data_IF_458866656749
#
_entry.id   IF_458866656749
#
_cell.length_a   1.000
_cell.length_b   1.000
_cell.length_c   1.000
_cell.angle_alpha   90.00
_cell.angle_beta   90.00
_cell.angle_gamma   90.00
#
_symmetry.space_group_name_H-M   'P 1'
#
loop_
_entity.id
_entity.type
_entity.pdbx_description
1 polymer ?
#
# COMPACT_ATOMS: atom_id res chain seq x y z
N UNK A 1 -5.15 10.16 -29.43
CA UNK A 1 -3.56 9.20 -29.76
C UNK A 1 -3.42 8.93 -28.38
N UNK A 2 -2.95 9.58 -27.57
CA UNK A 2 -2.14 9.18 -26.37
C UNK A 2 -3.12 8.11 -25.37
N UNK A 3 -4.77 8.37 -25.68
CA UNK A 3 -5.27 7.19 -24.51
C UNK A 3 -5.17 6.08 -25.43
N UNK A 4 -5.06 5.60 -26.51
CA UNK A 4 -5.00 4.31 -27.43
C UNK A 4 -3.90 3.86 -27.31
N UNK A 5 -2.72 4.36 -26.30
CA UNK A 5 -1.43 3.63 -26.03
C UNK A 5 -2.11 2.62 -24.51
N UNK A 6 -2.85 3.17 -23.43
CA UNK A 6 -2.91 2.97 -22.56
C UNK A 6 -4.17 2.26 -23.09
N UNK A 7 -5.09 2.02 -23.78
CA UNK A 7 -5.83 0.46 -24.31
C UNK A 7 -5.12 -0.44 -24.36
N UNK A 8 -4.30 -0.15 -25.43
CA UNK A 8 -3.46 -0.93 -25.93
C UNK A 8 -2.57 -2.28 -25.27
N UNK A 9 -2.68 -1.26 -23.98
CA UNK A 9 -0.99 -1.76 -22.72
C UNK A 9 -2.47 -3.18 -21.85
N UNK A 10 -3.89 -2.05 -21.79
CA UNK A 10 -4.63 -3.16 -20.78
C UNK A 10 -4.73 -4.53 -22.37
N UNK A 11 -5.45 -4.13 -23.18
CA UNK A 11 -5.58 -5.50 -23.95
C UNK A 11 -4.29 -5.93 -23.62
N UNK A 12 -3.75 -5.85 -24.25
CA UNK A 12 -2.38 -6.88 -24.38
C UNK A 12 -1.84 -8.01 -23.18
N UNK A 13 -2.21 -7.20 -21.57
CA UNK A 13 -1.96 -7.60 -20.32
C UNK A 13 -3.30 -9.00 -20.22
N UNK A 14 -4.06 -8.41 -20.62
CA UNK A 14 -5.88 -9.10 -20.71
C UNK A 14 -6.24 -10.05 -21.31
N UNK A 15 -5.02 -10.85 -22.25
CA UNK A 15 -5.17 -11.37 -23.63
C UNK A 15 -5.38 -12.08 -23.10
N UNK A 16 -6.46 -13.15 -24.04
CA UNK A 16 -6.67 -14.57 -23.38
C UNK A 16 -5.61 -15.99 -23.45
N UNK A 17 -4.84 -15.72 -24.70
CA UNK A 17 -3.74 -16.68 -25.18
C UNK A 17 -2.74 -16.33 -24.05
N UNK A 18 -2.06 -15.52 -24.30
CA UNK A 18 -1.19 -14.54 -23.77
C UNK A 18 -1.00 -13.76 -22.34
N UNK A 19 -2.00 -12.85 -22.13
CA UNK A 19 -2.01 -11.92 -21.15
C UNK A 19 -1.70 -12.65 -19.41
N UNK A 20 -1.02 -11.91 -18.91
CA UNK A 20 -0.53 -12.27 -17.39
C UNK A 20 -1.99 -12.02 -16.32
N UNK A 21 -2.97 -11.18 -16.99
CA UNK A 21 -4.05 -11.24 -16.03
C UNK A 21 -5.43 -11.39 -16.65
N UNK A 22 -6.19 -11.85 -15.68
CA UNK A 22 -7.84 -11.96 -16.14
C UNK A 22 -8.20 -10.85 -16.91
N UNK A 23 -8.17 -9.64 -15.80
CA UNK A 23 -8.92 -8.66 -16.52
C UNK A 23 -8.43 -7.08 -15.71
N UNK A 24 -8.16 -6.01 -15.95
CA UNK A 24 -7.70 -5.19 -15.98
C UNK A 24 -8.31 -3.70 -15.81
N UNK A 25 -8.69 -3.01 -14.59
CA UNK A 25 -9.31 -2.04 -14.61
C UNK A 25 -8.16 -0.52 -14.56
N UNK A 26 -8.09 0.41 -15.37
CA UNK A 26 -7.06 1.64 -14.85
C UNK A 26 -7.76 2.94 -14.70
N UNK A 27 -7.83 3.63 -13.58
CA UNK A 27 -8.23 5.04 -13.74
C UNK A 27 -7.05 5.89 -13.38
N UNK A 28 -7.29 6.98 -13.88
CA UNK A 28 -6.29 8.33 -13.75
C UNK A 28 -7.28 9.65 -13.86
N UNK A 29 -7.29 10.22 -12.90
CA UNK A 29 -7.41 11.40 -12.54
C UNK A 29 -6.58 12.49 -12.28
N UNK A 30 -7.50 14.13 -12.62
CA UNK A 30 -6.09 14.64 -12.34
C UNK A 30 -6.74 15.77 -10.58
N UNK A 31 -5.80 16.96 -10.53
CA UNK A 31 -6.37 17.53 -9.16
C UNK A 31 -7.58 18.54 -8.70
N UNK A 32 -8.40 18.09 -10.64
CA UNK A 32 -9.63 19.19 -10.22
C UNK A 32 -10.52 18.00 -10.60
N UNK A 33 -10.34 16.51 -10.41
CA UNK A 33 -11.70 15.64 -10.34
C UNK A 33 -12.30 15.01 -11.97
N UNK A 34 -11.31 15.66 -12.93
CA UNK A 34 -11.58 15.03 -14.06
C UNK A 34 -10.76 14.23 -14.57
N UNK A 35 -11.43 12.66 -15.08
CA UNK A 35 -10.69 11.56 -15.71
C UNK A 35 -10.00 11.91 -16.60
N UNK A 36 -9.02 11.23 -16.41
CA UNK A 36 -7.68 11.38 -17.56
C UNK A 36 -8.30 10.33 -18.26
N UNK A 37 -7.86 9.04 -17.94
CA UNK A 37 -8.29 7.72 -18.18
C UNK A 37 -9.47 6.60 -17.75
N UNK A 38 -9.84 6.06 -17.68
CA UNK A 38 -10.81 5.22 -17.21
C UNK A 38 -11.18 4.08 -17.79
N UNK A 39 -10.58 3.20 -18.14
CA UNK A 39 -11.00 1.73 -18.99
C UNK A 39 -10.73 0.43 -18.61
N UNK A 40 -11.53 -0.68 -18.87
CA UNK A 40 -11.39 -1.59 -18.50
C UNK A 40 -10.95 -2.83 -19.63
N UNK A 41 -10.26 -3.61 -19.46
CA UNK A 41 -10.18 -4.91 -20.31
C UNK A 41 -9.98 -6.29 -19.93
N UNK A 42 -10.49 -7.51 -20.47
CA UNK A 42 -10.70 -8.76 -19.76
C UNK A 42 -11.86 -9.07 -18.80
N UNK A 43 -11.81 -9.93 -18.11
CA UNK A 43 -12.96 -10.59 -17.31
C UNK A 43 -12.92 -10.80 -16.02
N UNK A 44 -14.13 -10.78 -15.05
CA UNK A 44 -14.39 -10.69 -13.70
C UNK A 44 -14.70 -12.45 -13.76
N UNK A 45 -14.86 -12.97 -14.57
CA UNK A 45 -15.08 -14.79 -13.83
C UNK A 45 -13.66 -15.10 -14.85
N UNK A 46 -13.46 -16.58 -14.22
CA UNK A 46 -12.31 -17.38 -13.96
C UNK A 46 -12.42 -17.88 -16.05
N UNK A 47 -14.21 -18.34 -16.35
CA UNK A 47 -14.55 -18.92 -17.68
C UNK A 47 -14.74 -17.93 -18.72
N UNK A 48 -14.32 -16.63 -18.18
CA UNK A 48 -14.39 -15.33 -19.22
C UNK A 48 -15.24 -14.92 -20.09
N UNK A 49 -16.61 -15.47 -19.36
CA UNK A 49 -18.04 -15.36 -19.21
C UNK A 49 -18.61 -13.93 -19.54
N UNK A 50 -17.93 -13.29 -18.48
CA UNK A 50 -17.98 -11.87 -17.59
C UNK A 50 -17.33 -10.77 -17.84
N UNK A 51 -17.37 -9.65 -19.24
CA UNK A 51 -16.29 -8.54 -19.05
C UNK A 51 -16.38 -8.20 -17.74
N UNK A 52 -15.49 -7.57 -17.33
CA UNK A 52 -14.67 -6.74 -16.12
C UNK A 52 -14.76 -5.32 -16.72
N UNK A 53 -15.31 -4.45 -15.94
CA UNK A 53 -15.86 -3.07 -16.25
C UNK A 53 -15.52 -2.06 -15.32
N UNK A 54 -15.45 -0.89 -15.04
CA UNK A 54 -14.78 -0.07 -13.99
C UNK A 54 -16.20 0.32 -12.72
N UNK A 55 -17.18 -0.51 -12.90
CA UNK A 55 -18.09 -0.19 -11.88
C UNK A 55 -18.47 -1.81 -11.09
N UNK A 56 -16.92 -2.86 -12.08
CA UNK A 56 -17.20 -4.26 -11.17
C UNK A 56 -17.00 -3.73 -10.21
N UNK A 57 -17.85 -4.46 -8.79
CA UNK A 57 -17.21 -4.26 -7.26
C UNK A 57 -16.08 -5.36 -7.15
N UNK A 58 -15.04 -5.04 -6.56
CA UNK A 58 -13.48 -5.65 -6.33
C UNK A 58 -13.22 -5.49 -4.73
N UNK A 59 -12.44 -6.54 -4.43
CA UNK A 59 -11.70 -6.60 -3.11
C UNK A 59 -10.61 -5.56 -3.22
N UNK A 60 -10.81 -4.58 -1.99
CA UNK A 60 -9.78 -3.32 -2.04
C UNK A 60 -8.37 -3.84 -1.34
N UNK A 61 -8.66 -4.52 0.11
CA UNK A 61 -7.89 -5.04 1.11
C UNK A 61 -7.44 -3.44 1.45
N UNK A 62 -6.29 -3.99 1.58
CA UNK A 62 -4.99 -2.22 2.60
C UNK A 62 -5.58 -1.54 1.49
N UNK A 63 -5.54 -1.01 0.42
CA UNK A 63 -6.70 0.11 -0.16
C UNK A 63 -7.26 0.81 0.43
N UNK A 64 -8.11 0.06 1.85
CA UNK A 64 -8.78 0.94 2.58
C UNK A 64 -8.16 1.72 3.34
N UNK A 65 -6.68 1.35 3.80
CA UNK A 65 -5.59 2.48 4.36
C UNK A 65 -6.17 4.31 4.21
N UNK A 66 -6.26 4.79 2.82
CA UNK A 66 -6.53 5.91 2.26
C UNK A 66 -7.80 6.45 2.89
N UNK A 67 -9.03 5.60 2.90
CA UNK A 67 -10.21 6.16 3.03
C UNK A 67 -9.97 6.36 4.79
N UNK A 68 -9.76 5.65 5.38
CA UNK A 68 -9.36 5.40 6.96
C UNK A 68 -8.44 6.18 7.20
N UNK A 69 -7.80 6.90 6.79
CA UNK A 69 -6.91 7.71 6.62
C UNK A 69 -6.84 8.92 6.28
N UNK A 70 -8.63 9.38 5.56
CA UNK A 70 -9.15 10.66 5.60
C UNK A 70 -9.68 10.69 6.53
N UNK A 71 -10.69 9.62 7.24
CA UNK A 71 -11.67 9.46 8.14
C UNK A 71 -10.91 10.09 9.28
N UNK A 72 -9.58 9.55 10.02
CA UNK A 72 -8.85 9.84 10.77
C UNK A 72 -8.54 11.55 10.47
N UNK A 73 -7.81 12.09 9.62
CA UNK A 73 -7.78 13.33 9.61
C UNK A 73 -9.14 13.98 9.69
N UNK A 74 -10.33 13.67 9.18
CA UNK A 74 -11.39 14.54 9.93
C UNK A 74 -12.35 14.34 11.39
N UNK A 75 -11.25 13.58 11.77
CA UNK A 75 -11.55 13.32 13.43
C UNK A 75 -10.70 14.26 14.26
N UNK A 76 -9.74 14.43 13.32
CA UNK A 76 -8.66 15.50 13.85
C UNK A 76 -8.95 17.00 13.69
N UNK A 77 -9.77 17.51 12.02
CA UNK A 77 -9.69 18.65 12.60
C UNK A 77 -11.14 18.90 12.91
N UNK A 78 -12.16 17.93 13.14
CA UNK A 78 -13.04 18.48 14.11
C UNK A 78 -12.62 18.52 15.85
N UNK A 79 -11.30 18.49 15.80
CA UNK A 79 -10.68 18.74 17.20
C UNK A 79 -11.21 17.50 18.20
N UNK A 80 -11.28 16.61 17.78
CA UNK A 80 -11.57 15.12 18.36
C UNK A 80 -10.59 14.77 19.46
N UNK A 81 -9.73 14.79 18.47
CA UNK A 81 -8.36 14.22 18.92
C UNK A 81 -7.06 14.86 18.29
N UNK A 82 -6.03 15.57 18.92
CA UNK A 82 -4.87 15.91 18.04
C UNK A 82 -3.83 14.69 17.50
N UNK A 83 -3.07 15.04 16.71
CA UNK A 83 -1.88 14.07 15.81
C UNK A 83 -1.44 13.63 17.32
N UNK A 84 -0.71 14.64 17.93
CA UNK A 84 0.17 14.49 18.79
C UNK A 84 -0.61 13.52 20.57
N UNK A 85 -1.72 13.70 20.51
CA UNK A 85 -2.33 13.04 21.48
C UNK A 85 -2.41 11.85 21.96
N UNK A 86 -2.15 11.31 23.07
CA UNK A 86 -2.47 9.89 23.47
C UNK A 86 -3.88 9.23 23.37
N UNK A 87 -3.61 8.61 22.24
CA UNK A 87 -5.17 7.38 21.27
C UNK A 87 -5.41 6.71 22.64
N UNK A 88 -4.95 6.41 24.02
CA UNK A 88 -5.40 5.83 24.70
C UNK A 88 -6.36 6.69 25.23
N UNK A 89 -6.77 7.81 25.53
CA UNK A 89 -8.19 8.77 25.61
C UNK A 89 -8.81 8.57 25.31
N UNK A 90 -8.93 7.73 23.66
CA UNK A 90 -10.10 7.86 22.28
C UNK A 90 -10.38 6.26 22.88
N UNK A 91 -9.75 5.80 22.92
CA UNK A 91 -9.18 4.59 22.66
C UNK A 91 -8.85 3.66 24.13
N UNK A 92 -9.53 3.07 24.95
CA UNK A 92 -9.03 3.06 26.46
C UNK A 92 -8.45 1.16 26.10
N UNK A 93 -8.52 0.62 24.81
CA UNK A 93 -8.36 -0.77 24.35
C UNK A 93 -6.66 -0.67 24.36
N UNK A 94 -6.02 0.65 24.04
CA UNK A 94 -4.51 0.63 23.97
C UNK A 94 -3.62 0.85 25.26
N UNK A 95 -4.44 0.97 26.03
CA UNK A 95 -3.94 1.01 27.60
C UNK A 95 -2.99 -0.50 27.51
N UNK A 96 -3.82 -1.19 27.32
CA UNK A 96 -3.45 -2.97 27.76
C UNK A 96 -2.24 -3.42 26.92
N UNK A 97 -1.86 -2.57 25.52
CA UNK A 97 -1.29 -2.96 24.59
C UNK A 97 0.28 -3.18 25.29
N UNK A 98 0.62 -4.19 25.31
CA UNK A 98 2.39 -4.28 25.60
C UNK A 98 2.83 -4.70 24.02
N UNK A 99 4.47 -3.82 24.34
CA UNK A 99 5.59 -4.02 23.08
C UNK A 99 5.65 -5.87 23.85
N UNK A 100 6.47 -6.87 22.10
CA UNK A 100 6.99 -8.18 22.75
C UNK A 100 8.68 -7.63 22.14
N UNK A 101 9.40 -7.82 23.45
CA UNK A 101 10.63 -7.33 23.57
C UNK A 101 11.77 -8.63 23.00
N UNK A 102 10.91 -9.78 23.22
CA UNK A 102 11.67 -10.64 22.96
C UNK A 102 11.28 -12.05 23.43
N UNK A 103 11.91 -13.12 23.56
CA UNK A 103 11.84 -14.79 23.74
C UNK A 103 12.24 -15.14 24.84
N UNK A 104 12.26 -15.76 25.99
CA UNK A 104 12.98 -16.49 27.14
C UNK A 104 13.92 -16.93 26.42
N UNK A 105 15.13 -17.43 26.78
CA UNK A 105 16.16 -18.46 26.57
C UNK A 105 16.87 -17.44 25.17
N UNK A 106 16.68 -16.80 24.53
CA UNK A 106 17.28 -16.23 23.33
C UNK A 106 18.16 -15.07 23.86
N UNK A 107 19.60 -15.91 23.10
CA UNK A 107 20.76 -15.50 23.38
C UNK A 107 21.07 -13.45 23.41
N UNK A 108 20.53 -13.33 22.57
CA UNK A 108 20.33 -12.10 21.27
C UNK A 108 21.49 -12.69 20.17
N UNK A 109 21.74 -14.08 19.78
CA UNK A 109 21.90 -14.51 18.42
C UNK A 109 20.62 -14.37 17.07
N UNK A 110 20.75 -12.94 16.58
CA UNK A 110 20.01 -12.49 15.65
C UNK A 110 19.44 -13.85 14.37
N UNK A 111 18.31 -14.35 15.26
CA UNK A 111 17.37 -15.17 14.52
C UNK A 111 16.12 -14.05 14.12
N UNK A 112 16.12 -14.19 12.99
CA UNK A 112 15.06 -13.28 11.82
C UNK A 112 13.33 -13.79 12.33
N UNK A 113 12.92 -12.80 13.08
CA UNK A 113 11.41 -12.67 13.61
C UNK A 113 10.23 -12.41 12.54
N UNK A 114 10.88 -13.09 11.13
CA UNK A 114 9.80 -12.93 10.28
C UNK A 114 8.86 -14.05 10.36
N UNK A 115 8.14 -14.55 11.30
CA UNK A 115 6.83 -15.05 11.05
C UNK A 115 6.54 -15.69 12.55
N UNK A 116 6.38 -14.59 13.25
CA UNK A 116 5.30 -14.90 14.13
C UNK A 116 4.13 -14.94 14.49
N UNK A 117 2.94 -15.98 14.25
CA UNK A 117 1.33 -15.23 14.45
C UNK A 117 1.01 -14.80 16.02
N UNK A 118 0.26 -13.80 15.31
CA UNK A 118 0.07 -13.19 16.33
C UNK A 118 -1.39 -13.91 17.24
N UNK A 119 -2.14 -15.04 16.75
CA UNK A 119 -2.69 -15.86 17.17
C UNK A 119 -2.12 -16.88 18.34
N UNK A 120 -1.28 -17.50 17.61
CA UNK A 120 -0.56 -18.56 18.83
C UNK A 120 0.18 -17.43 20.07
N UNK A 121 0.68 -16.33 19.90
CA UNK A 121 1.21 -15.47 20.93
C UNK A 121 0.11 -14.85 22.06
N UNK A 122 -1.36 -14.93 21.49
CA UNK A 122 -2.47 -14.22 22.26
C UNK A 122 -3.27 -15.61 23.15
N UNK A 123 -2.90 -16.65 22.55
CA UNK A 123 -3.70 -17.74 23.41
C UNK A 123 -2.37 -18.79 24.47
N UNK A 124 -1.45 -18.27 24.47
CA UNK A 124 -0.02 -19.43 24.93
C UNK A 124 -0.03 -20.40 24.86
N UNK A 125 -0.06 -20.66 23.47
CA UNK A 125 0.01 -22.02 23.04
C UNK A 125 1.26 -22.06 22.59
N UNK A 126 2.40 -22.89 23.23
CA UNK A 126 3.29 -23.51 22.95
C UNK A 126 3.02 -25.03 21.50
N UNK A 127 3.19 -24.32 20.21
CA UNK A 127 2.70 -24.98 19.22
C UNK A 127 2.59 -24.49 18.12
N UNK A 128 3.70 -25.08 17.20
CA UNK A 128 3.97 -24.23 16.07
C UNK A 128 2.56 -25.22 15.14
N UNK A 129 1.79 -24.64 14.24
CA UNK A 129 1.27 -25.00 12.70
C UNK A 129 1.75 -24.59 11.40
N UNK A 130 2.26 -23.79 11.38
CA UNK A 130 3.83 -23.42 10.54
C UNK A 130 4.79 -22.66 10.60
N UNK A 131 6.22 -23.64 10.76
CA UNK A 131 7.16 -22.55 10.93
C UNK A 131 7.71 -22.58 12.67
N UNK A 132 9.04 -22.91 12.39
CA UNK A 132 9.75 -22.55 13.32
C UNK A 132 10.06 -21.19 14.07
N UNK A 133 9.32 -20.97 14.71
CA UNK A 133 9.53 -19.90 15.39
C UNK A 133 10.76 -19.67 16.82
N UNK A 134 11.12 -18.51 17.23
CA UNK A 134 11.69 -18.63 18.36
C UNK A 134 11.60 -19.64 19.51
N UNK A 135 12.18 -20.50 20.23
CA UNK A 135 11.81 -21.19 21.19
C UNK A 135 11.92 -20.15 22.48
N UNK A 136 10.74 -20.24 22.84
CA UNK A 136 10.37 -19.27 24.41
C UNK A 136 9.05 -19.08 24.84
N UNK A 137 9.41 -18.31 25.86
CA UNK A 137 8.40 -17.69 26.21
C UNK A 137 8.14 -16.70 26.13
N UNK A 138 7.10 -15.44 25.29
CA UNK A 138 7.30 -14.40 24.94
C UNK A 138 7.33 -13.24 26.39
N UNK A 139 8.35 -12.57 26.04
CA UNK A 139 9.10 -11.02 27.07
C UNK A 139 8.03 -9.94 26.48
N UNK A 140 7.10 -9.37 27.33
CA UNK A 140 5.96 -8.32 27.04
C UNK A 140 6.63 -6.91 27.86
N UNK A 141 6.81 -5.44 27.49
CA UNK A 141 6.74 -4.75 28.26
C UNK A 141 5.72 -3.99 27.54
N UNK A 142 5.38 -3.13 28.61
CA UNK A 142 4.41 -1.84 28.88
C UNK A 142 4.67 -0.70 27.82
N UNK A 143 4.31 -0.07 26.75
CA UNK A 143 4.21 0.75 25.99
C UNK A 143 4.67 1.93 26.64
N UNK A 144 5.78 2.51 26.10
CA UNK A 144 6.48 3.65 26.77
C UNK A 144 6.22 4.87 25.90
N UNK A 145 5.63 5.87 27.13
CA UNK A 145 5.56 7.03 25.93
C UNK A 145 3.49 7.08 25.86
N UNK A 146 3.38 8.20 24.88
CA UNK A 146 1.98 8.63 24.52
C UNK A 146 2.01 7.26 23.03
N UNK A 147 0.94 6.67 22.58
CA UNK A 147 0.40 6.26 21.48
C UNK A 147 0.11 6.89 20.50
N UNK A 148 0.36 8.04 19.86
CA UNK A 148 -0.04 9.16 19.18
C UNK A 148 -0.56 8.49 17.47
N UNK A 149 -1.39 9.37 16.50
CA UNK A 149 -1.61 8.70 15.41
C UNK A 149 -0.30 9.08 14.47
N UNK A 150 0.62 10.54 14.48
CA UNK A 150 1.62 10.55 13.92
C UNK A 150 2.20 9.55 14.21
N UNK A 151 2.61 9.24 15.45
CA UNK A 151 3.57 7.73 15.95
C UNK A 151 3.17 6.40 15.23
N UNK A 152 2.02 6.41 15.30
CA UNK A 152 1.17 5.33 13.95
C UNK A 152 1.63 5.43 12.86
N UNK A 153 1.49 6.65 12.08
CA UNK A 153 2.19 6.95 10.72
C UNK A 153 2.97 6.64 10.41
N UNK A 154 4.15 6.67 11.26
CA UNK A 154 5.71 6.84 11.94
C UNK A 154 6.08 5.19 11.46
N UNK A 155 5.29 4.35 12.49
CA UNK A 155 6.30 3.49 13.18
C UNK A 155 6.07 2.15 12.36
N UNK A 156 4.60 2.40 11.99
CA UNK A 156 4.11 0.66 11.34
C UNK A 156 4.79 -0.40 10.63
N UNK A 157 6.22 0.61 10.07
CA UNK A 157 6.79 -0.30 9.33
C UNK A 157 8.25 -0.04 9.28
N UNK A 158 8.60 0.82 10.21
CA UNK A 158 10.17 1.15 10.60
C UNK A 158 11.03 0.03 11.01
N UNK A 159 9.94 -0.50 11.70
CA UNK A 159 10.52 -2.43 12.04
C UNK A 159 11.33 -2.96 11.46
N UNK A 160 11.02 -2.71 9.91
CA UNK A 160 12.02 -4.34 9.08
C UNK A 160 13.14 -3.49 8.99
N UNK A 161 14.05 -4.37 9.55
CA UNK A 161 15.68 -3.86 9.34
C UNK A 161 16.22 -3.85 8.04
N UNK A 162 15.29 -4.49 6.98
CA UNK A 162 15.83 -4.36 5.74
C UNK A 162 15.34 -2.85 5.13
N UNK A 163 14.84 -1.61 5.80
CA UNK A 163 15.06 -0.61 5.29
C UNK A 163 14.78 0.47 3.65
N UNK A 164 14.14 -0.99 3.14
CA UNK A 164 13.91 -1.02 1.76
C UNK A 164 12.62 -1.15 1.48
N UNK A 165 12.34 0.20 0.49
CA UNK A 165 10.62 0.30 -0.12
C UNK A 165 10.12 -1.10 -0.94
N UNK A 166 9.23 -2.07 -1.08
CA UNK A 166 8.57 -2.66 -1.48
C UNK A 166 7.74 -2.02 -2.70
N UNK A 167 8.95 -0.47 -3.38
CA UNK A 167 8.65 0.05 -4.65
C UNK A 167 8.84 -1.32 -5.87
N UNK A 168 7.93 -1.56 -5.90
CA UNK A 168 7.38 -1.86 -6.93
C UNK A 168 8.13 -1.71 -8.65
N UNK A 169 7.87 -0.31 -9.21
CA UNK A 169 8.04 0.46 -10.06
C UNK A 169 9.54 1.39 -10.14
N UNK A 170 10.39 0.45 -9.41
CA UNK A 170 11.41 1.52 -10.00
C UNK A 170 12.69 0.72 -11.01
N UNK A 171 13.00 1.51 -12.18
CA UNK A 171 13.20 0.50 -13.03
C UNK A 171 14.09 -0.26 -12.67
N UNK A 172 15.32 -0.73 -12.04
CA UNK A 172 16.01 -1.73 -11.49
C UNK A 172 15.94 -2.70 -10.49
N UNK A 173 14.82 -2.92 -9.69
CA UNK A 173 14.30 -2.97 -8.50
C UNK A 173 15.85 -2.61 -7.74
N UNK A 174 16.11 -1.37 -7.60
CA UNK A 174 17.33 -0.37 -6.88
C UNK A 174 15.88 0.07 -5.65
N UNK A 175 16.58 -0.41 -4.57
CA UNK A 175 14.99 -0.04 -3.70
C UNK A 175 15.71 1.31 -3.46
N UNK A 176 14.72 2.15 -3.04
CA UNK A 176 14.38 3.65 -2.99
C UNK A 176 14.46 3.55 -1.31
N UNK A 177 14.87 4.51 -0.95
CA UNK A 177 13.93 5.22 0.71
C UNK A 177 12.80 5.79 0.24
N UNK A 178 11.94 5.30 1.45
CA UNK A 178 10.62 5.88 1.50
C UNK A 178 10.16 6.30 2.94
N UNK A 179 9.53 7.60 2.87
CA UNK A 179 8.69 7.75 3.96
C UNK A 179 7.45 7.03 4.72
N UNK A 180 6.69 7.27 5.18
CA UNK A 180 5.29 6.75 5.57
C UNK A 180 4.30 7.94 6.03
N UNK A 181 3.49 7.08 5.84
CA UNK A 181 1.80 8.37 6.07
C UNK A 181 0.82 7.40 6.12
N UNK A 182 -0.38 7.95 7.27
CA UNK A 182 -1.23 7.13 7.15
C UNK A 182 -1.80 6.30 5.90
N UNK A 183 -1.98 6.57 4.99
CA UNK A 183 -2.07 6.20 3.88
C UNK A 183 -1.23 5.25 2.80
N UNK A 184 -0.37 5.17 3.04
CA UNK A 184 0.50 4.39 2.77
C UNK A 184 2.27 5.06 2.80
N UNK A 185 2.72 4.63 1.54
CA UNK A 185 4.49 4.81 1.35
C UNK A 185 4.74 6.39 1.19
N UNK A 186 5.24 7.00 0.92
CA UNK A 186 6.10 8.21 0.42
C UNK A 186 7.18 8.53 0.19
N UNK A 187 7.14 8.84 -1.74
CA UNK A 187 8.16 9.11 -2.36
C UNK A 187 9.38 9.72 -1.26
N UNK A 188 10.52 9.33 -1.05
CA UNK A 188 11.80 10.35 -1.10
C UNK A 188 11.95 10.98 -2.06
N UNK A 189 12.33 10.81 -3.02
CA UNK A 189 12.42 11.61 -4.32
C UNK A 189 11.54 10.94 -5.51
N UNK A 190 12.10 11.92 -6.36
CA UNK A 190 11.62 11.97 -7.94
C UNK A 190 11.79 10.28 -8.48
N UNK A 191 10.93 9.85 -9.26
CA UNK A 191 11.11 8.55 -10.18
C UNK A 191 11.00 9.11 -11.29
N UNK A 192 12.50 8.77 -11.88
CA UNK A 192 11.96 9.46 -13.57
C UNK A 192 11.15 8.81 -14.78
N UNK A 193 10.40 9.40 -14.79
CA UNK A 193 9.07 9.39 -16.04
C UNK A 193 7.58 9.01 -15.93
N UNK A 194 8.07 9.01 -13.87
CA UNK A 194 6.75 8.37 -13.32
C UNK A 194 6.27 9.93 -12.14
N UNK A 195 6.39 9.07 -10.95
CA UNK A 195 6.20 10.00 -9.68
C UNK A 195 7.53 10.94 -9.02
N UNK A 196 6.80 12.14 -8.78
CA UNK A 196 7.51 13.49 -8.18
C UNK A 196 7.87 12.68 -6.77
N UNK A 197 8.57 13.18 -5.61
CA UNK A 197 9.07 13.11 -4.84
C UNK A 197 7.62 13.88 -3.74
N UNK A 198 7.38 13.03 -2.67
CA UNK A 198 6.19 13.39 -1.85
C UNK A 198 5.20 12.54 -2.32
N UNK A 199 5.06 11.79 -3.42
CA UNK A 199 3.93 11.00 -3.72
C UNK A 199 3.46 9.84 -2.88
N UNK A 200 2.46 9.56 -2.29
CA UNK A 200 1.90 8.72 -1.28
C UNK A 200 1.49 7.61 -2.36
N UNK A 201 1.47 6.45 -1.95
CA UNK A 201 1.23 4.76 -3.00
C UNK A 201 1.16 4.01 -2.06
N UNK A 202 0.26 3.01 -2.34
CA UNK A 202 0.62 1.50 -1.74
C UNK A 202 -0.40 0.16 -2.57
N UNK A 203 0.56 -0.75 -2.31
CA UNK A 203 0.19 -1.88 -3.13
C UNK A 203 -0.81 -2.84 -2.28
N UNK A 204 -1.63 -3.47 -2.60
CA UNK A 204 -2.39 -4.75 -1.91
C UNK A 204 -3.07 -5.80 -2.24
N UNK A 205 -2.97 -6.85 -2.36
CA UNK A 205 -3.85 -8.14 -2.35
C UNK A 205 -5.50 -7.49 -2.84
N UNK A 206 -5.92 -8.41 -3.85
CA UNK A 206 -5.47 -9.28 -4.71
C UNK A 206 -4.98 -8.69 -5.76
N UNK A 207 -3.87 -7.96 -5.55
CA UNK A 207 -3.27 -7.23 -6.86
C UNK A 207 -3.95 -6.08 -7.20
N UNK A 208 -3.72 -4.36 -6.45
CA UNK A 208 -3.93 -3.48 -6.74
C UNK A 208 -3.19 -2.40 -6.33
N UNK A 209 -2.46 -1.91 -7.02
CA UNK A 209 -1.91 -0.59 -6.67
C UNK A 209 -2.32 0.70 -6.78
N UNK A 210 -2.41 2.08 -5.60
CA UNK A 210 -2.67 3.16 -5.93
C UNK A 210 -1.85 4.10 -5.91
N UNK A 211 -1.72 5.62 -6.10
CA UNK A 211 -0.56 6.28 -6.48
C UNK A 211 -1.41 7.87 -6.06
N UNK A 212 -1.07 8.79 -5.42
CA UNK A 212 -1.53 10.57 -5.24
C UNK A 212 -0.35 10.67 -5.62
N UNK A 213 0.30 11.75 -6.73
CA UNK A 213 1.17 12.57 -6.95
C UNK A 213 0.61 13.81 -6.84
N UNK A 214 0.59 14.89 -5.99
CA UNK A 214 0.02 15.98 -5.29
C UNK A 214 0.40 17.08 -5.97
N UNK A 215 2.14 16.92 -6.74
CA UNK A 215 2.74 17.97 -7.59
C UNK A 215 2.24 17.80 -9.48
N UNK A 216 2.50 16.56 -9.55
CA UNK A 216 1.65 16.30 -10.58
C UNK A 216 0.50 16.75 -11.00
N UNK A 217 -0.92 16.69 -9.46
CA UNK A 217 -2.00 16.54 -9.99
C UNK A 217 -2.63 15.20 -10.55
N UNK A 218 -1.94 14.29 -9.64
CA UNK A 218 -2.91 13.13 -10.50
C UNK A 218 -2.75 12.30 -9.42
N UNK A 219 -3.82 11.49 -9.82
CA UNK A 219 -4.17 10.26 -8.31
C UNK A 219 -4.92 8.76 -9.64
N UNK A 220 -4.09 7.95 -9.57
CA UNK A 220 -4.72 7.16 -9.90
C UNK A 220 -4.44 5.20 -9.55
N UNK A 221 -5.41 4.68 -9.87
CA UNK A 221 -5.28 3.21 -9.56
C UNK A 221 -5.15 1.93 -10.67
N UNK A 222 -4.75 0.65 -10.52
CA UNK A 222 -4.61 -0.46 -11.47
C UNK A 222 -4.23 -1.83 -10.95
N UNK A 223 -4.32 -2.89 -11.86
CA UNK A 223 -3.84 -3.99 -10.84
C UNK A 223 -2.18 -4.24 -10.69
N UNK A 224 -2.09 -4.83 -9.71
CA UNK A 224 -0.86 -5.09 -9.68
C UNK A 224 -0.08 -6.35 -10.24
N UNK A 225 0.01 -6.00 -11.31
CA UNK A 225 1.38 -6.90 -12.29
C UNK A 225 2.38 -5.95 -12.85
N UNK A 226 3.36 -6.16 -11.91
CA UNK A 226 4.46 -5.29 -11.74
C UNK A 226 5.00 -4.14 -13.64
N UNK A 227 5.14 -5.28 -14.25
CA UNK A 227 4.86 -4.57 -15.65
C UNK A 227 3.77 -4.00 -16.53
N UNK A 228 3.02 -4.31 -16.51
CA UNK A 228 1.59 -3.66 -16.21
C UNK A 228 1.14 -1.91 -16.14
N UNK A 229 1.79 -2.06 -14.79
CA UNK A 229 1.67 -1.21 -13.73
C UNK A 229 2.50 0.18 -14.23
N UNK A 230 4.31 -0.17 -14.34
CA UNK A 230 5.06 0.45 -15.12
C UNK A 230 4.69 0.98 -15.94
N UNK A 231 3.88 0.13 -17.16
CA UNK A 231 3.75 0.67 -18.60
C UNK A 231 2.55 1.50 -18.69
N UNK A 232 1.51 1.20 -17.61
CA UNK A 232 0.47 2.13 -17.61
C UNK A 232 0.99 3.67 -16.68
N UNK A 233 2.10 3.37 -15.98
CA UNK A 233 2.39 4.88 -15.39
C UNK A 233 3.05 5.56 -15.98
N UNK A 234 4.17 5.28 -16.93
CA UNK A 234 4.61 5.54 -17.66
C UNK A 234 3.92 6.58 -18.78
N UNK A 235 2.87 5.69 -19.43
CA UNK A 235 1.74 6.42 -19.92
C UNK A 235 0.93 7.45 -19.48
N UNK A 236 0.67 7.24 -18.35
CA UNK A 236 -0.25 8.70 -17.96
C UNK A 236 0.53 9.53 -17.70
N UNK A 237 1.78 9.26 -17.46
CA UNK A 237 2.43 10.95 -17.11
C UNK A 237 3.27 11.34 -18.27
N UNK A 238 3.32 10.62 -19.47
CA UNK A 238 3.53 10.95 -20.87
C UNK A 238 2.40 11.68 -20.79
N UNK A 239 0.89 11.43 -20.95
CA UNK A 239 -0.22 12.20 -21.50
C UNK A 239 -0.56 13.52 -20.67
N UNK A 240 -0.12 13.28 -19.55
CA UNK A 240 0.08 14.85 -18.17
C UNK A 240 0.88 15.65 -18.77
N UNK A 241 2.05 15.26 -19.86
CA UNK A 241 2.96 16.43 -19.67
C UNK A 241 2.94 16.69 -21.48
N UNK A 242 2.27 16.00 -21.90
CA UNK A 242 1.54 16.43 -23.88
C UNK A 242 0.78 17.46 -23.34
N UNK A 243 -0.46 17.69 -22.35
CA UNK A 243 -1.67 17.98 -22.03
C UNK A 243 -0.46 19.41 -21.27
N UNK A 244 -0.03 19.32 -20.29
CA UNK A 244 1.05 20.57 -20.05
C UNK A 244 1.59 21.72 -21.14
N UNK A 245 1.42 21.33 -22.16
CA UNK A 245 2.27 21.78 -23.45
C UNK A 245 1.64 22.62 -24.10
N UNK A 246 -0.01 22.34 -24.59
CA UNK A 246 -1.36 22.60 -25.30
C UNK A 246 -1.89 23.76 -24.83
#
# INVERSE_FOLDING_TARGET
MATAELDSILARYTDPATGSVQGATFVAVDSKGHTIYCSSSGSRTADRSQPLTPDTFTWIASQSKLATAVAAMQVVEKGLIGLDDDARDVLPTLRDLKVLVGFEGDDGTEGSAENVSFDAVAKGETGSTFGTGPAGIPIFEDVKGPITLRAAALRTFLTNPGGMSPLWTVPDRNLMPVGMSLAGTVNSQNVPGKRRRGSVNWGGLPNLASWIDREAGLAAMDPECLRLLTELEEAVYKLLDEKETT
#
